data_IF_395207674841
#
_entry.id   IF_395207674841
#
_cell.length_a   1.000
_cell.length_b   1.000
_cell.length_c   1.000
_cell.angle_alpha   90.00
_cell.angle_beta   90.00
_cell.angle_gamma   90.00
#
_symmetry.space_group_name_H-M   'P 1'
#
loop_
_entity.id
_entity.type
_entity.pdbx_description
1 polymer ?
#
# COMPACT_ATOMS: atom_id res chain seq x y z
N UNK A 1 3.17 -21.95 7.63
CA UNK A 1 2.09 -21.43 8.84
C UNK A 1 1.53 -19.59 8.48
N UNK A 2 0.09 -19.57 8.49
CA UNK A 2 -0.82 -18.51 8.73
C UNK A 2 -0.27 -17.31 9.92
N UNK A 3 0.05 -16.22 9.62
CA UNK A 3 0.60 -15.18 10.34
C UNK A 3 -0.28 -15.17 11.74
N UNK A 4 -1.44 -15.46 11.75
CA UNK A 4 -2.24 -15.25 13.11
C UNK A 4 -1.72 -16.28 14.34
N UNK A 5 -1.54 -17.37 13.43
CA UNK A 5 -1.11 -18.86 14.38
C UNK A 5 0.43 -18.58 14.59
N UNK A 6 1.47 -17.97 13.66
CA UNK A 6 2.59 -17.95 13.94
C UNK A 6 2.57 -16.86 15.19
N UNK A 7 1.69 -15.91 15.06
CA UNK A 7 1.88 -14.97 16.71
C UNK A 7 1.47 -15.40 17.82
N UNK A 8 0.04 -16.22 17.61
CA UNK A 8 -0.31 -17.76 18.69
C UNK A 8 0.68 -18.30 19.32
N UNK A 9 1.45 -19.05 18.34
CA UNK A 9 2.73 -19.96 18.95
C UNK A 9 3.92 -18.97 19.70
N UNK A 10 4.20 -17.30 19.18
CA UNK A 10 4.66 -16.68 20.23
C UNK A 10 4.33 -16.51 21.45
N UNK A 11 3.16 -15.90 21.27
CA UNK A 11 2.46 -15.28 22.58
C UNK A 11 2.67 -16.74 23.89
N UNK A 12 2.01 -17.36 23.65
CA UNK A 12 2.18 -18.77 23.93
C UNK A 12 3.29 -19.54 24.82
N UNK A 13 4.32 -18.59 23.69
CA UNK A 13 6.13 -19.15 24.71
C UNK A 13 6.18 -18.62 25.19
N UNK A 14 5.64 -16.86 25.70
CA UNK A 14 6.43 -15.72 26.15
C UNK A 14 5.57 -15.80 27.71
N UNK A 15 4.20 -16.26 26.95
CA UNK A 15 3.38 -15.86 28.83
C UNK A 15 2.07 -17.51 28.46
N UNK A 16 2.65 -18.16 29.63
CA UNK A 16 1.28 -19.14 29.72
C UNK A 16 0.10 -19.07 30.31
N UNK A 17 0.06 -17.70 30.80
CA UNK A 17 -1.28 -16.62 31.78
C UNK A 17 -2.01 -16.02 30.37
N UNK A 18 -1.14 -15.79 29.10
CA UNK A 18 -2.26 -15.10 28.07
C UNK A 18 -3.48 -16.32 27.35
N UNK A 19 -4.52 -16.55 27.45
CA UNK A 19 -6.01 -16.84 26.44
C UNK A 19 -5.51 -15.98 24.98
N UNK A 20 -5.12 -16.53 24.01
CA UNK A 20 -4.48 -16.00 22.35
C UNK A 20 -5.36 -16.69 21.89
N UNK A 21 -6.75 -16.11 21.10
CA UNK A 21 -7.34 -16.49 20.30
C UNK A 21 -6.69 -16.11 18.84
N UNK A 22 -6.59 -16.67 17.77
CA UNK A 22 -6.33 -16.43 16.22
C UNK A 22 -7.39 -16.49 15.38
N UNK A 23 -7.77 -15.57 14.70
CA UNK A 23 -8.59 -15.57 13.68
C UNK A 23 -7.50 -15.63 12.32
N UNK A 24 -7.88 -16.83 11.81
CA UNK A 24 -7.32 -16.47 10.05
C UNK A 24 -8.14 -16.47 9.11
N UNK A 25 -8.96 -15.44 9.32
CA UNK A 25 -10.39 -14.46 8.16
C UNK A 25 -9.44 -13.52 8.16
N UNK A 26 -9.88 -12.85 6.98
CA UNK A 26 -10.01 -11.12 6.50
C UNK A 26 -11.02 -11.11 7.69
N UNK A 27 -10.55 -9.62 8.09
CA UNK A 27 -11.92 -8.83 9.04
C UNK A 27 -12.79 -8.34 7.46
N UNK A 28 -13.81 -8.26 7.37
CA UNK A 28 -15.00 -7.90 6.80
C UNK A 28 -16.20 -7.34 7.42
N UNK A 29 -16.56 -6.58 6.38
CA UNK A 29 -18.41 -5.86 7.31
C UNK A 29 -19.23 -6.99 7.57
N UNK A 30 -18.98 -8.34 6.84
CA UNK A 30 -19.94 -9.35 7.06
C UNK A 30 -19.37 -9.99 8.74
N UNK A 31 -18.14 -9.75 9.04
CA UNK A 31 -17.74 -10.90 10.38
C UNK A 31 -17.01 -9.95 11.40
N UNK A 32 -16.97 -8.65 11.02
CA UNK A 32 -16.18 -7.67 11.79
C UNK A 32 -17.06 -7.12 13.20
N UNK A 33 -18.49 -7.45 13.50
CA UNK A 33 -19.23 -7.18 14.27
C UNK A 33 -19.12 -8.04 15.72
N UNK A 34 -19.00 -9.58 15.00
CA UNK A 34 -19.15 -11.27 15.53
C UNK A 34 -17.70 -10.91 16.60
N UNK A 35 -16.84 -10.51 15.22
CA UNK A 35 -15.13 -10.59 15.91
C UNK A 35 -15.41 -9.26 16.84
N UNK A 36 -15.64 -8.11 17.11
CA UNK A 36 -14.93 -7.37 17.38
C UNK A 36 -16.07 -7.46 19.26
N UNK A 37 -17.20 -7.43 19.12
CA UNK A 37 -18.11 -7.47 20.72
C UNK A 37 -17.31 -7.76 21.46
N UNK A 38 -16.71 -9.23 21.52
CA UNK A 38 -16.31 -10.14 22.46
C UNK A 38 -14.98 -8.98 23.80
N UNK A 39 -14.19 -8.51 22.77
CA UNK A 39 -13.34 -7.57 22.91
C UNK A 39 -13.42 -6.44 23.68
N UNK A 40 -12.46 -6.25 24.61
CA UNK A 40 -12.77 -4.70 25.42
C UNK A 40 -11.82 -3.65 24.71
N UNK A 41 -10.85 -3.60 24.22
CA UNK A 41 -10.19 -2.43 23.46
C UNK A 41 -9.72 -3.35 22.42
N UNK A 42 -9.69 -2.68 21.02
CA UNK A 42 -9.33 -2.82 19.71
C UNK A 42 -7.91 -2.21 19.34
N UNK A 43 -7.29 -2.96 18.70
CA UNK A 43 -6.00 -2.40 18.13
C UNK A 43 -5.95 -2.51 16.61
N UNK A 44 -5.98 -0.91 16.02
CA UNK A 44 -5.56 -1.21 14.54
C UNK A 44 -4.27 -0.93 13.97
N UNK A 45 -3.71 -2.31 14.35
CA UNK A 45 -2.57 -2.59 12.87
C UNK A 45 -2.37 -3.14 12.11
N UNK A 46 -3.51 -2.38 10.64
CA UNK A 46 -3.62 -2.23 9.57
C UNK A 46 -2.68 -1.55 8.88
N UNK A 47 -2.19 -1.69 7.89
CA UNK A 47 -1.65 -0.73 6.37
C UNK A 47 -2.33 -0.47 5.64
N UNK A 48 -3.69 -0.73 5.58
CA UNK A 48 -4.87 -0.38 4.77
C UNK A 48 -6.09 0.79 5.29
N UNK A 49 -6.23 1.72 4.38
CA UNK A 49 -7.33 2.81 4.58
C UNK A 49 -8.63 2.00 4.67
N UNK A 50 -8.73 1.08 3.95
CA UNK A 50 -10.83 0.93 4.17
C UNK A 50 -10.71 -0.09 4.83
N UNK A 51 -9.54 -0.95 5.45
CA UNK A 51 -9.75 -1.72 7.09
C UNK A 51 -9.91 -0.98 8.13
N UNK A 52 -9.17 0.54 7.98
CA UNK A 52 -8.97 1.34 9.26
C UNK A 52 -10.49 1.62 9.44
N UNK A 53 -11.49 2.45 8.78
CA UNK A 53 -12.48 3.13 8.15
C UNK A 53 -13.43 1.42 8.57
N UNK A 54 -13.55 0.50 8.31
CA UNK A 54 -14.15 -0.98 8.92
C UNK A 54 -13.82 -0.73 10.25
N UNK A 55 -12.64 -0.95 11.25
CA UNK A 55 -12.43 -1.05 12.12
C UNK A 55 -13.09 0.17 13.43
N UNK A 56 -12.87 1.67 12.58
CA UNK A 56 -13.15 2.44 13.22
C UNK A 56 -14.89 2.21 13.34
N UNK A 57 -15.69 2.10 12.24
CA UNK A 57 -17.02 2.24 12.35
C UNK A 57 -17.46 0.70 13.42
N UNK A 58 -16.97 -0.20 13.10
CA UNK A 58 -17.14 -1.48 14.12
C UNK A 58 -17.45 -0.91 15.62
N UNK A 59 -16.23 -0.45 15.76
CA UNK A 59 -15.58 -0.22 17.07
C UNK A 59 -16.71 1.04 17.74
N UNK A 60 -16.80 2.56 16.73
CA UNK A 60 -18.34 2.60 17.37
C UNK A 60 -19.59 2.32 17.50
N UNK A 61 -19.85 1.41 16.82
CA UNK A 61 -21.44 1.06 17.12
C UNK A 61 -21.15 -0.20 17.82
N UNK A 62 -20.19 -1.09 18.28
CA UNK A 62 -19.78 -1.43 19.36
C UNK A 62 -19.26 -1.09 20.89
N UNK A 63 -19.41 0.41 20.81
CA UNK A 63 -18.80 0.91 22.13
C UNK A 63 -17.40 0.60 22.34
N UNK A 64 -16.52 0.47 21.22
CA UNK A 64 -15.37 0.01 21.90
C UNK A 64 -14.57 0.96 21.65
N UNK A 65 -12.96 1.29 22.64
CA UNK A 65 -12.45 2.45 22.38
C UNK A 65 -11.17 1.52 21.19
N UNK A 66 -10.84 2.70 20.25
CA UNK A 66 -9.91 2.49 19.46
C UNK A 66 -8.68 2.82 19.17
N UNK A 67 -7.52 1.26 19.66
CA UNK A 67 -5.98 1.98 19.49
C UNK A 67 -5.32 2.03 18.32
N UNK A 68 -5.21 2.92 17.10
CA UNK A 68 -5.01 2.71 15.82
C UNK A 68 -3.82 3.83 15.47
N UNK A 69 -2.92 2.39 15.23
CA UNK A 69 -1.14 3.50 14.61
C UNK A 69 -1.38 3.30 13.20
N UNK A 70 -0.44 3.85 12.75
CA UNK A 70 0.00 3.78 11.50
C UNK A 70 1.71 3.91 11.24
N UNK A 71 2.32 3.36 10.07
CA UNK A 71 3.89 3.50 9.31
C UNK A 71 3.57 3.48 8.45
N UNK A 72 4.47 4.71 7.93
CA UNK A 72 4.63 4.56 5.93
C UNK A 72 5.84 5.40 5.73
N UNK A 73 6.90 4.72 4.97
CA UNK A 73 8.53 5.30 5.37
C UNK A 73 9.46 5.36 6.52
N UNK A 74 9.82 6.73 6.61
CA UNK A 74 9.98 6.80 8.13
C UNK A 74 9.15 7.73 8.91
N UNK A 75 7.81 7.96 8.87
CA UNK A 75 7.14 8.21 9.53
C UNK A 75 5.91 7.66 10.45
N UNK A 76 5.72 7.70 11.37
CA UNK A 76 5.01 6.48 12.11
C UNK A 76 3.69 8.11 12.66
N UNK A 77 2.43 7.14 13.15
CA UNK A 77 1.04 8.17 13.68
C UNK A 77 0.44 6.98 14.75
N UNK A 78 -0.03 7.88 15.79
CA UNK A 78 -1.12 7.01 16.85
C UNK A 78 -1.80 7.52 17.49
N UNK A 79 -2.90 7.34 17.65
CA UNK A 79 -4.19 7.80 18.06
C UNK A 79 -5.12 6.81 18.74
N UNK A 80 -5.55 7.36 20.13
CA UNK A 80 -6.61 6.42 20.57
C UNK A 80 -8.48 7.03 20.51
N UNK A 81 -9.03 6.21 19.19
CA UNK A 81 -10.27 6.72 18.89
C UNK A 81 -11.09 6.39 19.58
N UNK A 82 -12.56 6.76 19.90
CA UNK A 82 -14.02 6.41 20.75
C UNK A 82 -13.58 6.49 22.37
N UNK A 83 -13.04 6.96 22.69
CA UNK A 83 -12.64 6.89 24.14
C UNK A 83 -13.11 8.33 24.77
N UNK A 84 -13.49 8.41 25.94
CA UNK A 84 -13.99 9.12 26.77
C UNK A 84 -14.34 10.76 26.33
N UNK A 85 -14.87 10.59 25.28
CA UNK A 85 -15.54 11.77 24.90
C UNK A 85 -14.54 12.02 23.64
N UNK A 86 -13.45 11.38 23.41
CA UNK A 86 -12.67 11.89 21.88
C UNK A 86 -13.15 11.50 20.39
N UNK A 87 -12.12 12.03 19.29
CA UNK A 87 -13.08 11.96 18.16
C UNK A 87 -13.34 10.09 17.96
N UNK A 88 -13.88 9.66 16.39
CA UNK A 88 -13.86 8.18 15.72
C UNK A 88 -13.31 8.82 14.29
N UNK A 89 -12.64 8.16 14.02
CA UNK A 89 -11.70 8.08 13.33
C UNK A 89 -12.19 9.15 11.85
N UNK A 90 -13.59 8.66 11.55
CA UNK A 90 -14.81 9.62 10.60
C UNK A 90 -14.63 11.24 10.86
N UNK A 91 -13.98 11.31 12.42
CA UNK A 91 -14.46 12.84 12.69
C UNK A 91 -12.96 13.91 12.48
N UNK A 92 -11.95 13.02 11.93
CA UNK A 92 -10.94 13.90 11.62
C UNK A 92 -11.00 13.49 10.18
N UNK A 93 -11.04 12.37 9.40
CA UNK A 93 -10.99 11.78 7.92
C UNK A 93 -13.03 11.63 7.57
N UNK A 94 -13.15 12.56 7.20
CA UNK A 94 -14.84 12.28 7.14
C UNK A 94 -15.02 11.20 5.82
N UNK A 95 -14.18 11.72 4.56
CA UNK A 95 -14.39 10.88 3.43
C UNK A 95 -13.04 10.34 3.35
N UNK A 96 -12.69 9.58 2.53
CA UNK A 96 -11.73 8.62 2.59
C UNK A 96 -11.00 9.33 1.25
N UNK A 97 -9.74 9.30 1.23
CA UNK A 97 -8.83 10.13 -0.07
C UNK A 97 -9.36 9.17 -1.27
N UNK A 98 -9.29 10.00 -2.68
CA UNK A 98 -9.53 8.85 -3.65
C UNK A 98 -8.34 8.05 -3.85
N UNK A 99 -8.26 7.03 -4.46
CA UNK A 99 -7.74 5.34 -4.31
C UNK A 99 -6.41 5.50 -4.84
N UNK A 100 -6.12 6.44 -6.05
CA UNK A 100 -5.40 6.65 -6.91
C UNK A 100 -4.17 7.69 -5.99
N UNK A 101 -4.46 7.97 -5.06
CA UNK A 101 -3.59 9.02 -3.51
C UNK A 101 -3.37 8.40 -2.49
N UNK A 102 -3.69 7.02 -2.13
CA UNK A 102 -3.21 5.85 -0.98
C UNK A 102 -2.22 5.42 -1.61
N UNK A 103 -1.01 5.50 -0.77
CA UNK A 103 0.10 4.81 -0.66
C UNK A 103 0.05 3.59 0.79
N UNK A 104 0.34 2.39 0.29
CA UNK A 104 0.33 1.46 1.60
C UNK A 104 2.15 1.29 1.76
N UNK A 105 2.04 1.05 2.97
CA UNK A 105 3.52 0.11 2.99
C UNK A 105 4.07 -0.61 2.23
N UNK A 106 3.21 -1.47 1.63
CA UNK A 106 3.83 -2.49 0.15
C UNK A 106 4.04 -1.71 -0.47
N UNK A 107 3.99 -0.11 -1.39
CA UNK A 107 4.32 0.33 -2.33
C UNK A 107 5.26 1.52 -1.51
N UNK A 108 4.56 2.16 -1.04
CA UNK A 108 5.65 3.04 -0.38
C UNK A 108 6.90 2.90 0.33
N UNK A 109 7.40 1.61 0.61
CA UNK A 109 8.23 1.31 1.88
C UNK A 109 8.21 2.01 3.43
N UNK A 110 8.84 0.82 4.04
CA UNK A 110 8.84 1.10 5.48
C UNK A 110 9.88 0.88 6.38
N UNK A 111 9.88 1.60 6.92
CA UNK A 111 11.47 1.14 7.75
C UNK A 111 10.97 0.24 9.09
N UNK A 112 11.45 -1.03 9.22
CA UNK A 112 10.46 -2.06 9.93
C UNK A 112 10.54 -1.66 11.25
N UNK A 113 11.83 -1.07 11.81
CA UNK A 113 11.96 -0.53 13.40
C UNK A 113 10.65 0.78 13.12
N UNK A 114 10.30 1.70 12.78
CA UNK A 114 9.29 2.56 13.02
C UNK A 114 7.65 2.01 13.39
N UNK A 115 7.13 0.48 12.64
CA UNK A 115 6.21 -0.08 13.08
C UNK A 115 6.31 -0.41 14.25
N UNK A 116 7.55 -0.63 14.36
CA UNK A 116 7.79 -1.71 15.62
C UNK A 116 7.99 -0.95 17.09
N UNK A 117 8.29 0.39 16.95
CA UNK A 117 8.20 1.84 17.97
C UNK A 117 6.79 2.19 18.26
N UNK A 118 5.64 2.20 16.89
CA UNK A 118 4.51 2.66 17.19
C UNK A 118 3.21 1.63 17.52
N UNK A 119 3.96 0.11 17.40
CA UNK A 119 3.34 -0.90 18.18
C UNK A 119 4.04 -0.72 19.48
N UNK A 120 4.79 -0.84 20.13
CA UNK A 120 5.35 -0.36 21.25
C UNK A 120 3.82 0.33 21.79
N UNK A 121 4.56 1.79 21.07
CA UNK A 121 3.19 2.93 21.71
C UNK A 121 1.40 2.11 22.17
N UNK A 122 1.25 2.09 21.07
CA UNK A 122 -0.25 1.06 20.67
C UNK A 122 -0.17 0.20 22.54
N UNK A 123 0.70 -0.33 22.29
CA UNK A 123 0.37 -1.48 23.18
C UNK A 123 0.38 -0.75 24.84
N UNK A 124 1.51 0.23 24.87
CA UNK A 124 1.64 1.06 26.17
C UNK A 124 -0.22 1.84 26.34
N UNK A 125 -1.10 2.31 25.43
CA UNK A 125 -2.21 2.58 25.56
C UNK A 125 -3.55 1.45 25.61
N UNK A 126 -3.05 0.83 25.25
CA UNK A 126 -3.96 -0.34 25.53
C UNK A 126 -3.93 -1.12 27.10
N UNK A 127 -2.63 -1.09 27.47
CA UNK A 127 -2.25 -0.84 29.09
C UNK A 127 -2.88 -0.09 30.03
N UNK A 128 -2.81 0.97 29.47
CA UNK A 128 -3.23 1.82 30.53
C UNK A 128 -4.56 2.07 30.26
N UNK A 129 -5.30 2.00 29.07
CA UNK A 129 -6.79 1.71 29.40
C UNK A 129 -7.17 0.71 30.12
N UNK A 130 -6.76 -0.43 29.92
CA UNK A 130 -7.22 -1.60 30.52
C UNK A 130 -7.07 -2.18 32.27
N UNK A 131 -5.88 -0.97 32.39
CA UNK A 131 -6.06 -0.69 33.77
C UNK A 131 -6.37 0.36 34.33
N UNK A 132 -7.38 1.50 33.66
CA UNK A 132 -8.20 2.12 34.40
C UNK A 132 -7.43 3.76 34.14
N UNK A 133 -6.62 3.71 34.31
CA UNK A 133 -5.51 5.28 33.86
C UNK A 133 -6.34 5.92 32.74
N UNK A 134 -6.52 5.52 31.83
CA UNK A 134 -7.04 6.21 30.52
C UNK A 134 -6.02 6.24 29.60
N UNK A 135 -6.54 7.54 28.67
CA UNK A 135 -5.24 7.60 27.50
C UNK A 135 -4.42 8.58 27.74
N UNK A 136 -3.03 8.78 26.94
CA UNK A 136 -2.84 10.20 27.09
C UNK A 136 -3.08 10.66 24.87
N UNK A 137 -3.30 10.05 24.38
CA UNK A 137 -3.81 10.49 22.97
C UNK A 137 -5.16 9.90 22.80
N UNK A 138 -6.11 10.24 23.69
CA UNK A 138 -7.74 10.76 22.80
C UNK A 138 -7.28 12.28 22.93
N UNK A 139 -8.08 12.30 21.51
CA UNK A 139 -8.30 14.11 21.32
C UNK A 139 -6.68 14.77 21.17
N UNK A 140 -5.38 13.84 20.66
CA UNK A 140 -4.11 13.53 20.75
C UNK A 140 -3.39 12.53 19.33
N UNK A 141 -3.46 13.21 18.45
CA UNK A 141 -2.31 12.49 17.53
C UNK A 141 -0.93 12.50 17.63
N UNK A 142 0.15 11.81 18.15
CA UNK A 142 1.27 11.23 18.02
C UNK A 142 1.95 11.59 16.14
N UNK A 143 2.16 12.02 16.09
CA UNK A 143 3.63 11.81 15.09
C UNK A 143 5.25 11.80 15.09
N UNK A 144 5.71 10.60 14.89
CA UNK A 144 7.03 10.20 15.16
C UNK A 144 7.54 10.21 13.51
N UNK A 145 8.95 11.36 13.53
CA UNK A 145 9.33 11.62 12.12
C UNK A 145 10.85 11.10 12.44
N UNK A 146 11.20 9.62 11.87
CA UNK A 146 12.20 8.80 12.43
C UNK A 146 13.39 9.19 11.81
N UNK A 147 13.19 10.18 11.00
CA UNK A 147 14.15 11.08 10.05
C UNK A 147 14.81 11.97 10.87
N UNK A 148 14.46 12.53 11.80
CA UNK A 148 14.61 13.65 12.83
C UNK A 148 14.74 13.01 13.72
N UNK A 149 14.61 12.02 14.33
CA UNK A 149 13.61 11.37 15.48
C UNK A 149 13.26 12.09 16.56
N UNK A 150 12.13 13.28 16.13
CA UNK A 150 11.31 14.26 16.90
C UNK A 150 9.46 13.15 16.87
N UNK A 151 9.35 13.49 17.78
CA UNK A 151 7.87 13.65 18.22
C UNK A 151 7.30 14.49 18.30
N UNK A 152 5.90 14.65 17.57
CA UNK A 152 5.21 15.98 17.89
C UNK A 152 3.69 14.98 18.38
N UNK A 153 2.97 16.34 19.06
CA UNK A 153 1.58 15.47 19.17
C UNK A 153 0.76 16.80 18.54
N UNK A 154 -0.11 16.50 18.01
CA UNK A 154 -1.19 17.45 17.49
C UNK A 154 -2.32 17.42 18.40
N UNK A 155 -2.91 18.69 18.80
CA UNK A 155 -4.11 18.50 19.43
C UNK A 155 -5.31 18.45 18.43
N UNK A 156 -6.21 17.10 18.64
CA UNK A 156 -7.46 16.94 17.90
C UNK A 156 -8.37 17.59 18.40
N UNK A 157 -9.24 17.55 17.53
CA UNK A 157 -10.99 18.06 18.09
C UNK A 157 -11.78 16.94 18.26
N UNK A 158 -12.32 16.69 19.47
CA UNK A 158 -13.34 16.17 20.20
C UNK A 158 -14.26 15.78 19.21
N UNK A 159 -15.14 14.63 19.16
CA UNK A 159 -16.75 14.12 18.78
C UNK A 159 -17.55 15.43 17.76
N UNK A 160 -16.82 15.11 16.45
CA UNK A 160 -18.02 15.79 15.35
C UNK A 160 -19.45 15.30 16.05
N UNK A 161 -20.58 17.12 16.03
CA UNK A 161 -21.22 16.49 16.27
C UNK A 161 -22.73 16.26 14.68
N UNK A 162 -21.75 16.51 13.47
CA UNK A 162 -22.31 16.28 12.55
C UNK A 162 -21.44 15.10 11.53
N UNK A 163 -20.88 14.42 12.75
CA UNK A 163 -20.05 12.85 12.12
C UNK A 163 -21.29 11.65 11.61
N UNK A 164 -20.82 11.41 10.47
CA UNK A 164 -21.95 10.14 9.94
C UNK A 164 -22.06 9.31 10.68
N UNK A 165 -21.03 8.97 11.77
CA UNK A 165 -21.28 7.48 12.59
C UNK A 165 -21.76 7.82 14.24
N UNK A 166 -21.12 8.86 14.78
CA UNK A 166 -21.00 9.14 15.56
C UNK A 166 -21.36 10.99 15.99
N UNK A 167 -22.22 10.72 14.89
CA UNK A 167 -22.56 12.64 15.12
C UNK A 167 -24.07 12.59 16.00
N UNK A 168 -24.78 13.66 16.06
CA UNK A 168 -26.42 13.53 16.80
C UNK A 168 -27.21 12.88 16.05
N UNK A 169 -27.10 12.99 14.54
CA UNK A 169 -27.63 12.19 13.60
C UNK A 169 -26.96 11.70 12.78
N UNK A 170 -26.69 10.67 13.47
CA UNK A 170 -25.88 9.31 12.09
C UNK A 170 -26.32 8.74 10.99
N UNK A 171 -25.90 8.63 9.74
CA UNK A 171 -26.31 8.08 9.20
C UNK A 171 -25.84 7.06 8.07
N UNK A 172 -24.72 6.54 9.05
CA UNK A 172 -24.14 5.33 9.28
C UNK A 172 -24.75 4.22 10.40
N UNK A 173 -25.72 3.70 10.61
CA UNK A 173 -25.93 2.61 11.66
C UNK A 173 -25.67 1.23 11.45
N UNK A 174 -25.13 0.70 10.29
CA UNK A 174 -24.48 -0.58 10.16
C UNK A 174 -22.73 -0.50 9.10
N UNK A 175 -22.57 -1.53 9.27
CA UNK A 175 -20.98 -1.72 8.67
C UNK A 175 -21.55 -1.84 6.94
N UNK A 176 -21.20 -0.83 6.16
CA UNK A 176 -21.60 -0.66 4.52
C UNK A 176 -19.82 -1.70 3.97
N UNK A 177 -20.18 -1.64 2.65
CA UNK A 177 -19.05 -2.24 2.10
C UNK A 177 -17.77 -1.18 1.55
N UNK A 178 -16.74 -1.03 2.53
CA UNK A 178 -15.81 -0.24 2.51
C UNK A 178 -15.28 -0.78 1.41
N UNK A 179 -14.92 -1.77 0.97
CA UNK A 179 -14.37 -1.83 -0.79
C UNK A 179 -14.80 -0.66 -1.68
N UNK A 180 -16.15 -0.99 -2.01
CA UNK A 180 -17.38 -0.28 -2.85
C UNK A 180 -17.16 1.24 -2.53
N UNK A 181 -17.03 1.61 -0.82
CA UNK A 181 -16.86 3.14 -0.26
C UNK A 181 -15.81 3.56 -0.68
N UNK A 182 -14.51 3.27 -0.28
CA UNK A 182 -12.69 3.68 -0.54
C UNK A 182 -12.59 3.29 -1.87
N UNK A 183 -12.92 2.42 -3.17
CA UNK A 183 -12.74 2.34 -4.31
C UNK A 183 -11.48 1.39 -4.05
N UNK A 184 -10.92 0.87 -3.18
CA UNK A 184 -9.88 -0.23 -2.78
C UNK A 184 -9.71 -1.60 -2.28
N UNK A 185 -9.68 -2.80 -2.23
CA UNK A 185 -9.77 -3.76 -1.77
C UNK A 185 -9.38 -3.94 -0.36
N UNK A 186 -9.39 -4.68 0.48
CA UNK A 186 -8.94 -4.51 1.73
C UNK A 186 -7.58 -5.73 1.99
N UNK A 187 -7.14 -6.06 0.71
CA UNK A 187 -5.78 -6.86 0.81
C UNK A 187 -4.55 -5.80 0.28
N UNK A 188 -3.60 -6.26 0.99
CA UNK A 188 -2.26 -6.18 0.43
C UNK A 188 -2.17 -5.77 -1.25
N UNK A 189 -3.18 -6.33 -1.84
CA UNK A 189 -3.35 -6.26 -3.34
C UNK A 189 -3.47 -4.95 -3.43
N UNK A 190 -3.02 -4.06 -4.21
CA UNK A 190 -3.41 -2.50 -4.35
C UNK A 190 -4.43 -3.19 -5.73
N UNK A 191 -5.35 -2.17 -6.27
CA UNK A 191 -6.24 -2.31 -7.15
C UNK A 191 -5.69 -2.28 -8.32
N UNK A 192 -5.42 -3.02 -9.57
CA UNK A 192 -4.93 -2.41 -11.07
C UNK A 192 -5.44 -1.35 -11.14
N UNK A 193 -4.46 0.27 -11.03
CA UNK A 193 -4.84 0.93 -12.21
C UNK A 193 -5.13 0.39 -13.56
N UNK A 194 -6.16 1.20 -13.85
CA UNK A 194 -6.53 1.01 -15.20
C UNK A 194 -5.96 2.86 -16.21
N UNK A 195 -4.94 3.36 -15.96
CA UNK A 195 -4.62 4.47 -16.46
C UNK A 195 -4.53 3.97 -17.75
N UNK A 196 -4.09 2.92 -18.30
CA UNK A 196 -3.97 2.85 -19.72
C UNK A 196 -5.08 1.44 -20.73
N UNK A 197 -5.75 1.39 -21.21
CA UNK A 197 -6.69 0.57 -21.82
C UNK A 197 -5.89 -0.81 -22.43
N UNK A 198 -6.53 -1.76 -22.69
CA UNK A 198 -5.99 -3.03 -21.84
C UNK A 198 -4.76 -3.23 -23.55
N UNK A 199 -6.02 -2.70 -25.03
CA UNK A 199 -5.02 -2.64 -26.15
C UNK A 199 -3.54 -1.35 -26.27
N UNK A 200 -3.24 -0.96 -24.86
CA UNK A 200 -2.28 -0.46 -24.82
C UNK A 200 -1.30 -0.80 -24.08
N UNK A 201 -1.52 -2.05 -23.50
CA UNK A 201 -0.52 -2.76 -23.12
C UNK A 201 -0.02 -4.05 -23.26
N UNK A 202 1.15 -4.53 -23.29
CA UNK A 202 1.78 -5.78 -22.96
C UNK A 202 1.24 -6.95 -22.18
N UNK A 203 1.32 -7.95 -22.31
CA UNK A 203 1.31 -9.09 -21.80
C UNK A 203 2.99 -9.63 -21.60
N UNK A 204 2.34 -10.01 -20.40
CA UNK A 204 4.00 -11.16 -20.03
C UNK A 204 4.44 -12.24 -21.08
N UNK A 205 3.28 -12.84 -21.74
CA UNK A 205 3.29 -13.58 -22.99
C UNK A 205 4.09 -12.73 -24.43
N UNK A 206 3.37 -11.90 -24.46
CA UNK A 206 3.38 -11.05 -25.23
C UNK A 206 5.56 -10.28 -25.93
N UNK A 207 5.24 -9.75 -23.99
CA UNK A 207 6.34 -9.81 -24.14
C UNK A 207 8.01 -10.93 -23.82
N UNK A 208 7.36 -11.25 -23.26
CA UNK A 208 8.20 -12.61 -23.24
C UNK A 208 8.58 -13.29 -24.91
N UNK A 209 7.85 -12.99 -25.53
CA UNK A 209 7.86 -13.56 -27.20
C UNK A 209 8.84 -12.43 -28.10
N UNK A 210 8.60 -11.22 -27.36
CA UNK A 210 9.77 -10.46 -27.97
C UNK A 210 11.15 -10.45 -27.59
N UNK A 211 10.99 -10.64 -26.34
CA UNK A 211 12.43 -11.09 -25.79
C UNK A 211 12.90 -12.58 -26.44
N UNK A 212 12.23 -13.77 -26.66
CA UNK A 212 12.78 -14.76 -27.40
C UNK A 212 13.06 -14.47 -28.63
N UNK A 213 12.40 -13.65 -29.52
CA UNK A 213 12.38 -13.22 -30.99
C UNK A 213 13.27 -12.42 -31.19
N UNK A 214 14.49 -11.97 -29.97
CA UNK A 214 15.21 -11.24 -30.19
C UNK A 214 15.18 -9.46 -31.24
N UNK A 215 13.94 -8.99 -30.83
CA UNK A 215 13.28 -8.15 -31.65
C UNK A 215 14.05 -7.09 -30.79
N UNK A 216 14.75 -5.85 -31.73
CA UNK A 216 15.19 -4.65 -31.02
C UNK A 216 13.97 -3.86 -30.28
N UNK A 217 14.11 -3.51 -28.88
CA UNK A 217 13.35 -2.83 -27.90
C UNK A 217 14.50 -2.39 -26.92
N UNK A 218 13.72 -1.19 -25.86
CA UNK A 218 14.36 -0.75 -24.56
C UNK A 218 13.35 -1.79 -23.49
N UNK A 219 14.05 -2.14 -22.59
CA UNK A 219 13.52 -2.52 -21.25
C UNK A 219 13.36 -1.75 -20.15
N UNK A 220 12.71 -0.69 -19.63
CA UNK A 220 12.67 -0.17 -18.95
C UNK A 220 11.95 -0.01 -17.63
N UNK A 221 12.61 -0.64 -16.73
CA UNK A 221 12.27 -0.89 -15.21
C UNK A 221 12.03 0.24 -13.95
N UNK A 222 10.83 1.09 -13.77
CA UNK A 222 10.37 1.79 -13.32
C UNK A 222 10.26 1.62 -11.60
N UNK A 223 10.72 0.53 -10.95
CA UNK A 223 11.07 0.22 -9.58
C UNK A 223 12.10 1.04 -8.92
N UNK A 224 11.87 1.28 -8.27
CA UNK A 224 12.96 1.50 -6.71
C UNK A 224 14.50 0.52 -6.65
N UNK A 225 15.50 1.74 -7.16
CA UNK A 225 16.95 1.07 -7.49
C UNK A 225 17.08 -0.27 -6.65
N UNK A 226 16.55 -0.65 -5.03
CA UNK A 226 16.64 -1.33 -3.93
C UNK A 226 16.05 -2.37 -4.33
N UNK A 227 14.65 -2.55 -5.39
CA UNK A 227 14.30 -3.30 -5.93
C UNK A 227 14.74 -4.25 -6.73
N UNK A 228 14.96 -3.16 -7.87
CA UNK A 228 15.84 -3.82 -9.18
C UNK A 228 16.84 -4.69 -8.72
N UNK A 229 17.98 -3.80 -7.50
CA UNK A 229 18.96 -5.09 -6.87
C UNK A 229 18.41 -6.38 -6.49
N UNK A 230 17.67 -5.97 -5.99
CA UNK A 230 17.13 -7.67 -5.77
C UNK A 230 16.69 -8.77 -6.98
N UNK A 231 16.12 -8.11 -7.82
CA UNK A 231 16.14 -9.49 -9.25
C UNK A 231 15.46 -7.88 -10.13
N UNK A 232 15.71 -8.47 -11.51
CA UNK A 232 15.69 -7.73 -12.66
C UNK A 232 15.42 -8.69 -13.62
N UNK A 233 15.15 -8.39 -14.81
CA UNK A 233 15.14 -8.67 -16.10
C UNK A 233 16.31 -8.60 -17.18
N UNK A 234 16.88 -9.94 -17.35
CA UNK A 234 18.23 -9.30 -18.36
C UNK A 234 18.10 -8.15 -19.16
N UNK A 235 19.40 -6.96 -19.42
CA UNK A 235 19.10 -6.43 -20.05
C UNK A 235 18.07 -4.73 -20.12
N UNK A 236 16.98 -4.86 -18.75
CA UNK A 236 16.17 -3.70 -18.42
C UNK A 236 17.51 -2.60 -17.95
N UNK A 237 16.62 -1.55 -18.33
CA UNK A 237 17.29 -0.17 -18.05
C UNK A 237 16.91 0.04 -16.86
N UNK A 238 17.10 0.69 -15.72
CA UNK A 238 16.25 0.87 -14.43
C UNK A 238 16.17 2.45 -14.21
N UNK A 239 15.32 3.23 -13.66
CA UNK A 239 14.90 4.17 -14.15
C UNK A 239 13.17 4.47 -12.79
N UNK A 240 13.97 4.82 -11.34
CA UNK A 240 12.63 4.91 -10.71
C UNK A 240 11.49 5.59 -11.43
N UNK A 241 10.65 5.04 -11.03
CA UNK A 241 9.48 6.25 -11.54
C UNK A 241 10.14 7.88 -11.03
N UNK A 242 10.04 7.98 -9.92
CA UNK A 242 10.12 9.39 -9.68
C UNK A 242 11.10 10.52 -9.64
N UNK A 243 12.46 9.79 -10.45
CA UNK A 243 13.01 10.18 -11.37
C UNK A 243 13.06 9.90 -12.82
N UNK A 244 12.21 9.58 -13.15
CA UNK A 244 12.16 9.26 -14.53
C UNK A 244 11.78 10.95 -15.58
N UNK A 245 11.35 11.80 -15.46
CA UNK A 245 11.48 12.88 -16.17
C UNK A 245 12.41 13.74 -16.41
N UNK A 246 13.35 13.38 -14.58
CA UNK A 246 14.80 14.08 -14.76
C UNK A 246 15.35 13.49 -15.60
N UNK A 247 15.26 12.41 -15.82
CA UNK A 247 16.22 10.59 -16.81
C UNK A 247 15.86 10.67 -18.03
N UNK A 248 14.78 11.70 -18.62
CA UNK A 248 14.44 11.14 -20.11
C UNK A 248 15.58 10.95 -20.83
N UNK A 249 16.69 11.60 -20.79
CA UNK A 249 18.26 11.61 -21.81
C UNK A 249 18.86 10.12 -21.68
N UNK A 250 18.47 10.07 -20.22
CA UNK A 250 19.25 8.28 -20.12
C UNK A 250 18.07 7.00 -20.81
N UNK A 251 16.95 7.28 -21.19
CA UNK A 251 15.90 6.40 -22.10
C UNK A 251 16.00 6.81 -23.40
N UNK A 252 16.51 8.18 -23.71
CA UNK A 252 16.59 8.25 -25.01
C UNK A 252 18.13 7.79 -25.24
N UNK A 253 19.09 7.85 -24.61
CA UNK A 253 20.43 7.03 -25.13
C UNK A 253 20.36 5.80 -25.19
N UNK A 254 19.84 5.15 -24.65
CA UNK A 254 20.02 3.47 -24.01
C UNK A 254 18.47 3.47 -25.15
N UNK A 255 17.64 4.01 -25.61
CA UNK A 255 16.92 3.85 -26.99
C UNK A 255 18.11 3.45 -28.15
N UNK A 256 18.69 4.89 -28.31
CA UNK A 256 19.60 5.04 -29.30
C UNK A 256 20.14 4.02 -29.57
N UNK A 257 20.95 3.33 -28.14
CA UNK A 257 22.08 2.11 -28.11
C UNK A 257 21.51 0.40 -28.31
N UNK A 258 20.08 0.69 -27.99
CA UNK A 258 19.87 -0.73 -28.11
C UNK A 258 19.11 -0.98 -29.95
N UNK A 259 18.66 0.38 -30.55
CA UNK A 259 18.98 0.24 -31.86
C UNK A 259 19.66 0.06 -32.63
N UNK A 260 20.89 0.51 -32.03
CA UNK A 260 22.31 0.67 -33.08
C UNK A 260 22.93 -0.94 -33.03
N UNK A 261 22.16 -1.78 -32.15
CA UNK A 261 23.29 -3.64 -32.03
C UNK A 261 23.11 -4.33 -32.62
N UNK A 262 21.58 -4.08 -33.55
CA UNK A 262 21.40 -4.68 -35.12
C UNK A 262 22.05 -4.53 -36.17
N UNK A 263 22.93 -4.95 -36.78
CA UNK A 263 23.58 -5.04 -37.97
C UNK A 263 22.83 -5.52 -39.17
N UNK A 264 21.59 -5.45 -39.42
CA UNK A 264 20.51 -5.63 -40.27
C UNK A 264 20.01 -4.06 -40.82
N UNK A 265 20.06 -3.48 -41.59
CA UNK A 265 20.17 -2.42 -41.95
C UNK A 265 18.17 -2.10 -42.54
N UNK A 266 17.53 -2.54 -41.53
CA UNK A 266 15.98 -2.17 -41.17
C UNK A 266 16.00 -0.54 -41.17
N UNK A 267 15.67 0.43 -42.15
CA UNK A 267 15.65 1.60 -41.72
C UNK A 267 14.39 1.68 -40.88
N UNK A 268 14.97 2.45 -39.52
CA UNK A 268 13.65 2.48 -38.88
C UNK A 268 12.97 3.61 -38.75
N UNK A 269 11.96 3.49 -39.78
CA UNK A 269 11.57 4.26 -40.43
C UNK A 269 11.23 5.15 -39.85
N UNK A 270 11.06 6.19 -39.22
CA UNK A 270 10.69 7.27 -38.05
C UNK A 270 9.58 7.28 -37.17
N UNK A 271 9.66 5.52 -36.90
CA UNK A 271 8.71 4.53 -35.94
C UNK A 271 9.75 4.54 -34.88
N UNK A 272 9.55 5.45 -33.55
CA UNK A 272 10.70 4.83 -32.71
C UNK A 272 10.82 3.89 -32.07
N UNK A 273 11.98 3.43 -31.21
CA UNK A 273 12.08 2.10 -31.26
C UNK A 273 10.98 1.71 -30.01
N UNK A 274 10.42 0.64 -29.84
CA UNK A 274 9.49 0.16 -28.88
C UNK A 274 10.39 0.14 -27.20
N UNK A 275 9.19 0.45 -26.19
CA UNK A 275 10.24 0.83 -25.11
C UNK A 275 8.51 -0.06 -24.43
N UNK A 276 9.28 -1.13 -23.88
CA UNK A 276 8.44 -1.75 -22.38
C UNK A 276 8.91 -1.76 -20.92
N UNK A 277 7.80 -0.92 -20.40
CA UNK A 277 8.08 -0.21 -19.28
C UNK A 277 7.37 -1.81 -18.20
N UNK A 278 8.19 -2.16 -17.26
CA UNK A 278 8.00 -2.72 -16.01
C UNK A 278 8.15 -2.42 -14.60
N UNK A 279 7.03 -2.81 -13.99
CA UNK A 279 7.29 -2.48 -12.34
C UNK A 279 6.50 -3.49 -11.85
N UNK A 280 6.67 -3.57 -10.21
CA UNK A 280 6.44 -4.77 -9.67
C UNK A 280 5.24 -5.64 -9.70
N UNK A 281 4.32 -5.02 -10.53
CA UNK A 281 2.62 -5.15 -10.45
C UNK A 281 1.91 -4.70 -11.55
N UNK A 282 1.98 -3.55 -12.47
CA UNK A 282 1.97 -3.01 -13.35
C UNK A 282 1.35 -1.69 -13.18
N UNK A 283 1.19 -1.37 -11.85
CA UNK A 283 0.79 -0.10 -11.92
C UNK A 283 1.51 1.02 -12.21
N UNK A 284 2.33 1.34 -11.59
CA UNK A 284 3.61 2.34 -11.87
C UNK A 284 4.24 2.66 -12.77
N UNK A 285 3.97 0.92 -13.53
CA UNK A 285 4.27 0.87 -15.50
C UNK A 285 3.36 1.90 -15.81
N UNK A 286 2.27 1.63 -15.71
CA UNK A 286 1.09 2.61 -16.84
C UNK A 286 1.57 4.07 -16.35
N UNK A 287 2.19 4.45 -15.17
CA UNK A 287 1.80 5.98 -15.34
C UNK A 287 3.53 6.41 -15.96
N UNK A 288 4.47 5.48 -16.17
CA UNK A 288 5.48 5.88 -16.76
C UNK A 288 5.30 6.11 -18.17
N UNK A 289 4.52 4.93 -18.69
CA UNK A 289 4.07 5.15 -20.10
C UNK A 289 3.47 6.60 -20.59
N UNK A 290 2.50 6.84 -19.65
CA UNK A 290 2.19 7.97 -19.58
C UNK A 290 2.58 9.61 -19.78
N UNK A 291 3.81 9.08 -19.01
CA UNK A 291 4.89 10.42 -19.00
C UNK A 291 5.91 10.56 -20.03
N UNK A 292 6.07 9.42 -20.63
CA UNK A 292 7.05 8.65 -21.80
C UNK A 292 6.02 9.48 -23.04
N UNK A 293 4.95 9.00 -22.98
CA UNK A 293 4.27 9.68 -24.46
C UNK A 293 4.16 10.86 -24.67
N UNK A 294 4.17 11.67 -23.45
CA UNK A 294 3.72 13.17 -22.96
C UNK A 294 4.85 13.59 -23.35
N UNK A 295 6.41 13.08 -23.47
CA UNK A 295 7.42 13.78 -23.92
C UNK A 295 7.72 13.10 -25.44
N UNK A 296 7.25 12.33 -26.06
CA UNK A 296 7.62 11.82 -27.51
C UNK A 296 7.94 10.20 -27.53
N UNK A 297 7.70 9.37 -26.62
CA UNK A 297 7.76 8.24 -26.63
C UNK A 297 6.76 7.44 -26.90
N UNK A 298 6.56 7.54 -28.34
CA UNK A 298 4.76 7.17 -28.54
C UNK A 298 4.50 5.69 -28.44
N UNK A 299 5.64 4.83 -28.40
CA UNK A 299 5.96 3.32 -28.81
C UNK A 299 6.00 2.97 -27.35
N UNK A 300 5.84 3.91 -26.41
CA UNK A 300 6.09 2.96 -24.88
C UNK A 300 4.78 1.85 -24.59
N UNK A 301 4.82 0.87 -23.72
CA UNK A 301 3.78 0.29 -23.70
C UNK A 301 4.37 -0.20 -21.96
N UNK A 302 3.40 -0.59 -21.00
CA UNK A 302 3.50 -0.81 -20.33
C UNK A 302 3.74 -2.52 -20.34
N UNK A 303 4.33 -3.31 -19.02
CA UNK A 303 4.31 -4.81 -19.31
C UNK A 303 2.81 -5.28 -18.28
N UNK A 304 1.86 -5.54 -18.29
CA UNK A 304 0.71 -6.00 -17.17
C UNK A 304 0.78 -7.06 -16.30
N UNK A 305 0.65 -6.36 -14.90
CA UNK A 305 0.75 -7.05 -14.00
C UNK A 305 2.43 -7.57 -13.51
N UNK A 306 3.02 -6.40 -14.28
CA UNK A 306 4.65 -6.38 -14.06
C UNK A 306 5.58 -7.90 -13.67
N UNK A 307 6.24 -7.38 -12.73
CA UNK A 307 6.79 -8.69 -12.34
C UNK A 307 6.50 -10.08 -11.66
N UNK A 308 5.49 -9.83 -10.54
CA UNK A 308 4.50 -10.56 -9.98
C UNK A 308 4.32 -11.54 -11.12
N UNK A 309 3.60 -11.06 -12.30
CA UNK A 309 3.09 -12.03 -13.22
C UNK A 309 3.82 -12.48 -13.89
N UNK A 310 4.88 -11.71 -14.16
CA UNK A 310 6.34 -12.55 -14.45
C UNK A 310 6.60 -13.86 -14.40
N UNK A 311 6.75 -13.59 -12.87
CA UNK A 311 6.61 -14.88 -12.02
C UNK A 311 6.07 -15.65 -12.29
N UNK A 312 4.79 -15.42 -11.50
CA UNK A 312 3.54 -16.67 -12.21
C UNK A 312 3.27 -17.11 -13.32
N UNK A 313 3.46 -16.60 -14.26
CA UNK A 313 3.10 -17.32 -15.95
C UNK A 313 4.05 -17.13 -16.76
N UNK A 314 5.22 -17.01 -16.78
CA UNK A 314 6.66 -17.24 -17.99
C UNK A 314 7.85 -17.66 -16.84
N UNK A 315 8.42 -17.11 -15.54
CA UNK A 315 9.11 -17.88 -15.10
C UNK A 315 8.87 -18.13 -13.38
N UNK A 316 8.90 -19.38 -13.01
CA UNK A 316 8.26 -19.45 -11.86
C UNK A 316 8.89 -19.66 -10.37
N UNK A 317 10.47 -19.92 -11.44
CA UNK A 317 12.26 -19.12 -10.28
C UNK A 317 12.60 -18.39 -10.25
N UNK A 318 11.28 -16.80 -10.95
CA UNK A 318 11.69 -15.50 -10.51
C UNK A 318 11.27 -14.61 -9.31
N UNK A 319 12.81 -14.67 -8.83
CA UNK A 319 12.29 -14.10 -7.03
C UNK A 319 11.22 -12.80 -6.97
N UNK A 320 10.42 -13.43 -5.95
CA UNK A 320 9.38 -12.54 -5.75
C UNK A 320 9.60 -11.95 -4.27
N UNK A 321 9.10 -10.39 -3.81
CA UNK A 321 9.84 -10.14 -2.79
C UNK A 321 8.33 -9.41 -2.68
#
# INVERSE_FOLDING_TARGET
MMKAESAKATVNRLSSFCDCIAYNTLIESSNAMDIIRPWDIVVDATDNVATRYLLNDACVLAGKPLVSGSALRMDGQLTVYNHAGGPCYRCIFPAPPPPETVTNCSDGGVLGVVPGIIGCLQALEVIKIASGLGTSFSQKMLLFDATSGAFRTIKLRGQSPTCAICGKNPTITDLIDYVQFCGAAPTDKTPAQTLLPDDERSTCREYSSVRMGAWPHLLLDVRETVQFNICSLPNSLNVPLKDLERRLTDVEQAARQAAALESSAIAIAKDALPIYVVCRRGNDSQVAVQLLRQHGFLQAKDIAGGLERWASEIDPDFPTY
#
